data_IF_648720982255
#
_entry.id   IF_648720982255
#
_cell.length_a   1.000
_cell.length_b   1.000
_cell.length_c   1.000
_cell.angle_alpha   90.00
_cell.angle_beta   90.00
_cell.angle_gamma   90.00
#
_symmetry.space_group_name_H-M   'P 1'
#
loop_
_entity.id
_entity.type
_entity.pdbx_description
1 polymer ?
#
# COMPACT_ATOMS: atom_id res chain seq x y z
N UNK A 1 19.49 -12.66 9.82
CA UNK A 1 18.35 -12.95 8.61
C UNK A 1 17.27 -12.56 9.95
N UNK A 2 16.24 -11.96 9.63
CA UNK A 2 15.17 -11.10 10.65
C UNK A 2 13.92 -12.47 10.66
N UNK A 3 14.50 -13.49 11.76
CA UNK A 3 13.94 -14.51 12.06
C UNK A 3 12.72 -13.94 12.49
N UNK A 4 12.75 -13.14 13.67
CA UNK A 4 11.23 -12.11 14.39
C UNK A 4 10.44 -11.48 13.31
N UNK A 5 10.75 -11.10 11.99
CA UNK A 5 9.68 -10.94 10.77
C UNK A 5 9.15 -12.15 10.03
N UNK A 6 10.15 -13.09 9.78
CA UNK A 6 9.28 -14.50 9.02
C UNK A 6 8.40 -14.73 10.11
N UNK A 7 9.01 -15.41 11.34
CA UNK A 7 7.68 -15.60 12.66
C UNK A 7 6.54 -15.02 12.68
N UNK A 8 6.38 -13.57 12.82
CA UNK A 8 5.59 -12.85 12.63
C UNK A 8 4.48 -12.68 11.62
N UNK A 9 5.10 -12.92 10.23
CA UNK A 9 4.41 -13.00 9.02
C UNK A 9 3.90 -14.81 8.58
N UNK A 10 4.81 -15.42 9.45
CA UNK A 10 3.85 -16.82 8.96
C UNK A 10 3.12 -16.53 10.21
N UNK A 11 3.02 -16.30 10.96
CA UNK A 11 1.52 -16.57 11.84
C UNK A 11 0.36 -15.61 11.83
N UNK A 12 0.67 -14.52 10.83
CA UNK A 12 -0.09 -13.64 10.56
C UNK A 12 -0.94 -14.38 8.76
N UNK A 13 0.01 -14.94 8.49
CA UNK A 13 -0.75 -15.63 7.18
C UNK A 13 -1.34 -17.07 7.67
N UNK A 14 -1.40 -17.60 8.91
CA UNK A 14 -1.40 -18.53 9.37
C UNK A 14 -3.22 -18.63 9.67
N UNK A 15 -3.21 -16.86 10.91
CA UNK A 15 -4.73 -16.82 11.36
C UNK A 15 -5.30 -16.42 9.89
N UNK A 16 -4.95 -15.87 8.91
CA UNK A 16 -5.62 -15.21 7.94
C UNK A 16 -6.30 -16.15 7.22
N UNK A 17 -5.25 -17.60 6.79
CA UNK A 17 -5.82 -18.75 6.36
C UNK A 17 -7.21 -19.31 7.05
N UNK A 18 -7.20 -19.04 8.17
CA UNK A 18 -7.92 -19.67 9.32
C UNK A 18 -9.21 -19.26 8.51
N UNK A 19 -9.71 -17.70 8.90
CA UNK A 19 -10.50 -16.82 8.67
C UNK A 19 -10.94 -17.24 7.29
N UNK A 20 -10.06 -17.35 6.39
CA UNK A 20 -10.38 -17.02 4.65
C UNK A 20 -11.03 -19.00 4.24
N UNK A 21 -10.89 -20.26 5.39
CA UNK A 21 -11.20 -21.24 5.19
C UNK A 21 -12.82 -21.35 5.53
N UNK A 22 -13.52 -20.21 6.71
CA UNK A 22 -14.12 -20.07 6.59
C UNK A 22 -15.54 -19.20 6.61
N UNK A 23 -15.10 -18.17 6.12
CA UNK A 23 -15.55 -17.01 4.96
C UNK A 23 -15.39 -16.83 3.36
N UNK A 24 -15.93 -17.47 2.82
CA UNK A 24 -15.36 -17.35 1.09
C UNK A 24 -15.40 -15.89 0.52
N UNK A 25 -16.03 -14.85 1.02
CA UNK A 25 -15.81 -13.78 1.17
C UNK A 25 -14.86 -12.63 1.55
N UNK A 26 -14.30 -13.57 2.56
CA UNK A 26 -13.16 -12.86 3.33
C UNK A 26 -11.79 -13.57 2.34
N UNK A 27 -11.78 -14.47 1.78
CA UNK A 27 -10.76 -15.00 0.71
C UNK A 27 -10.97 -13.95 -0.12
N UNK A 28 -11.68 -13.25 -1.43
CA UNK A 28 -12.01 -12.29 -1.68
C UNK A 28 -11.58 -10.57 -1.56
N UNK A 29 -11.91 -10.60 -0.61
CA UNK A 29 -11.77 -9.31 0.24
C UNK A 29 -9.97 -9.15 0.37
N UNK A 30 -9.40 -9.97 0.86
CA UNK A 30 -8.19 -10.39 1.04
C UNK A 30 -7.52 -10.05 -0.27
N UNK A 31 -7.61 -10.89 -1.34
CA UNK A 31 -7.20 -10.49 -2.38
C UNK A 31 -6.84 -9.78 -3.02
N UNK A 32 -8.08 -9.04 -2.93
CA UNK A 32 -8.39 -7.46 -3.33
C UNK A 32 -7.52 -6.58 -2.36
N UNK A 33 -7.55 -6.33 -1.66
CA UNK A 33 -6.78 -5.73 -0.14
C UNK A 33 -5.39 -5.98 -0.49
N UNK A 34 -4.84 -7.06 -1.00
CA UNK A 34 -3.04 -7.93 -0.96
C UNK A 34 -2.96 -6.84 -2.33
N UNK A 35 -4.01 -7.29 -3.61
CA UNK A 35 -3.65 -6.60 -5.06
C UNK A 35 -3.20 -5.41 -5.07
N UNK A 36 -4.36 -4.67 -4.06
CA UNK A 36 -4.01 -2.93 -4.64
C UNK A 36 -3.19 -2.50 -3.71
N UNK A 37 -2.67 -3.48 -2.44
CA UNK A 37 -1.61 -2.68 -1.69
C UNK A 37 -0.16 -3.13 -2.54
N UNK A 38 -0.16 -4.16 -3.70
CA UNK A 38 0.96 -4.78 -4.67
C UNK A 38 1.11 -3.15 -5.63
N UNK A 39 0.09 -3.26 -6.11
CA UNK A 39 0.24 -2.26 -7.33
C UNK A 39 0.15 -0.59 -6.18
N UNK A 40 0.47 -0.56 -5.46
CA UNK A 40 0.02 1.02 -5.09
C UNK A 40 1.94 0.43 -5.29
N UNK A 41 2.66 -0.18 -4.57
CA UNK A 41 4.03 -0.19 -4.37
C UNK A 41 4.82 -0.24 -5.61
N UNK A 42 3.89 -1.30 -6.62
CA UNK A 42 4.72 -1.00 -7.83
C UNK A 42 4.61 0.63 -8.81
N UNK A 43 3.10 0.87 -8.50
CA UNK A 43 3.34 2.45 -8.96
C UNK A 43 4.27 3.46 -8.48
N UNK A 44 4.60 3.39 -7.23
CA UNK A 44 6.00 4.09 -6.59
C UNK A 44 7.11 3.70 -6.97
N UNK A 45 7.49 2.56 -7.37
CA UNK A 45 8.91 2.26 -8.34
C UNK A 45 8.85 2.61 -9.42
N UNK A 46 7.70 2.48 -10.26
CA UNK A 46 7.39 2.95 -11.58
C UNK A 46 7.79 4.81 -11.34
N UNK A 47 7.18 5.29 -10.76
CA UNK A 47 7.60 6.63 -10.92
C UNK A 47 9.13 7.10 -9.95
N UNK A 48 9.43 6.41 -8.95
CA UNK A 48 11.12 6.03 -9.14
C UNK A 48 11.94 5.87 -10.12
N UNK A 49 11.31 5.28 -10.99
CA UNK A 49 12.13 4.79 -12.50
C UNK A 49 12.08 6.02 -13.67
N UNK A 50 10.91 6.48 -13.50
CA UNK A 50 11.00 8.28 -14.06
C UNK A 50 11.47 9.07 -13.51
N UNK A 51 11.72 9.19 -12.16
CA UNK A 51 12.67 10.38 -11.64
C UNK A 51 13.94 10.12 -12.37
N UNK A 52 14.42 8.65 -12.12
CA UNK A 52 15.63 8.36 -11.69
C UNK A 52 16.17 8.98 -13.85
N UNK A 53 15.30 7.86 -14.24
CA UNK A 53 15.86 8.43 -15.86
C UNK A 53 15.40 9.43 -16.52
N UNK A 54 14.70 10.94 -15.87
CA UNK A 54 15.03 11.96 -16.25
C UNK A 54 16.14 12.35 -15.81
N UNK A 55 16.75 12.12 -14.55
CA UNK A 55 18.06 12.70 -13.63
C UNK A 55 19.25 12.16 -14.59
N UNK A 56 19.21 11.38 -15.52
CA UNK A 56 20.45 9.80 -16.03
C UNK A 56 20.24 10.30 -17.37
N UNK A 57 19.35 11.37 -17.68
CA UNK A 57 19.01 11.69 -19.63
C UNK A 57 18.73 10.20 -20.27
N UNK A 58 18.37 8.97 -19.41
CA UNK A 58 18.16 7.99 -20.27
C UNK A 58 16.58 7.72 -20.83
N UNK A 59 16.62 8.38 -21.90
CA UNK A 59 15.07 7.93 -23.18
C UNK A 59 14.77 6.87 -22.77
N UNK A 60 15.21 5.93 -22.77
CA UNK A 60 14.74 4.52 -23.17
C UNK A 60 14.51 3.93 -21.65
N UNK A 61 14.58 4.08 -20.53
CA UNK A 61 14.07 3.92 -19.31
C UNK A 61 12.60 4.48 -18.93
N UNK A 62 13.26 6.04 -19.50
CA UNK A 62 11.59 7.15 -19.25
C UNK A 62 10.53 6.50 -19.55
N UNK A 63 10.75 6.13 -21.29
CA UNK A 63 9.67 5.63 -21.99
C UNK A 63 9.41 4.38 -20.58
N UNK A 64 9.66 3.10 -20.32
CA UNK A 64 9.43 2.25 -20.10
C UNK A 64 8.48 2.42 -18.66
N UNK A 65 9.28 3.37 -17.82
CA UNK A 65 8.99 3.79 -16.55
C UNK A 65 7.86 4.69 -16.96
N UNK A 66 7.26 5.63 -17.70
CA UNK A 66 5.96 6.16 -17.98
C UNK A 66 5.22 5.38 -18.28
N UNK A 67 5.39 4.39 -19.75
CA UNK A 67 3.94 2.88 -19.84
C UNK A 67 3.87 2.04 -18.45
N UNK A 68 5.20 1.54 -17.48
CA UNK A 68 4.74 1.05 -16.69
C UNK A 68 3.84 2.08 -15.73
N UNK A 69 4.25 2.95 -14.95
CA UNK A 69 3.28 4.24 -14.30
C UNK A 69 2.11 4.22 -14.69
N UNK A 70 1.73 4.72 -16.14
CA UNK A 70 0.18 4.69 -16.82
C UNK A 70 -0.54 3.65 -16.37
N UNK A 71 -0.10 2.14 -16.94
CA UNK A 71 -0.63 0.48 -16.25
C UNK A 71 -0.84 0.60 -15.33
N UNK A 72 -0.13 1.09 -13.95
CA UNK A 72 0.00 0.79 -12.83
C UNK A 72 -1.89 1.86 -12.14
N UNK A 73 -1.40 3.03 -12.65
CA UNK A 73 -2.50 4.02 -12.53
C UNK A 73 -3.85 3.34 -12.73
N UNK A 74 -4.47 2.79 -14.24
CA UNK A 74 -4.76 2.32 -14.55
C UNK A 74 -5.70 1.28 -13.66
N UNK A 75 -4.40 0.36 -13.87
CA UNK A 75 -5.20 -0.90 -12.89
C UNK A 75 -5.44 -0.84 -11.58
N UNK A 76 -4.91 0.45 -10.94
CA UNK A 76 -4.92 0.96 -9.70
C UNK A 76 -6.72 1.45 -9.53
N UNK A 77 -7.33 1.91 -10.53
CA UNK A 77 -8.53 2.67 -10.60
C UNK A 77 -9.41 1.87 -11.62
N UNK A 78 -8.68 0.40 -12.10
CA UNK A 78 -10.43 -0.51 -12.14
C UNK A 78 -10.20 -1.46 -11.01
N UNK A 79 -9.24 -1.41 -9.85
CA UNK A 79 -9.72 -2.63 -8.79
C UNK A 79 -10.45 -2.38 -7.86
N UNK A 80 -10.91 -0.68 -7.88
CA UNK A 80 -12.02 -0.14 -7.28
C UNK A 80 -11.52 1.00 -5.96
N UNK A 81 -12.24 1.96 -5.94
CA UNK A 81 -11.91 3.31 -5.15
C UNK A 81 -12.10 2.53 -3.49
N UNK A 82 -12.93 1.79 -3.12
CA UNK A 82 -13.57 1.06 -1.84
C UNK A 82 -11.89 0.02 -1.44
N UNK A 83 -11.38 -0.45 -2.41
CA UNK A 83 -10.33 -1.31 -1.71
C UNK A 83 -9.28 -0.07 -1.51
N UNK A 84 -8.90 0.84 -2.64
CA UNK A 84 -8.30 1.89 -2.33
C UNK A 84 -8.18 2.47 -0.78
N UNK A 85 -9.53 2.87 -0.98
CA UNK A 85 -9.04 3.48 0.59
C UNK A 85 -8.99 2.61 2.14
N UNK A 86 -9.86 1.60 1.77
CA UNK A 86 -9.18 0.63 2.75
C UNK A 86 -7.55 0.38 2.72
N UNK A 87 -7.48 0.31 1.81
CA UNK A 87 -5.90 -0.15 2.06
C UNK A 87 -4.79 1.08 2.74
N UNK A 88 -5.65 2.57 2.79
CA UNK A 88 -4.90 3.55 3.52
C UNK A 88 -4.78 2.88 4.94
N UNK A 89 -6.31 2.57 5.65
CA UNK A 89 -6.05 2.00 6.84
C UNK A 89 -5.02 1.30 7.16
N UNK A 90 -4.40 0.24 6.05
CA UNK A 90 -3.28 -0.42 6.31
C UNK A 90 -1.93 -0.19 6.23
N UNK A 91 -2.28 1.06 5.83
CA UNK A 91 -0.71 2.19 6.21
C UNK A 91 -0.63 2.28 7.29
N UNK A 92 -1.49 2.82 8.13
CA UNK A 92 -1.53 3.46 9.38
C UNK A 92 -1.02 2.41 10.36
N UNK A 93 -0.82 1.36 10.50
CA UNK A 93 0.49 0.50 11.55
C UNK A 93 2.11 0.61 10.61
N UNK A 94 1.78 0.73 9.70
CA UNK A 94 2.91 0.92 8.36
C UNK A 94 3.58 2.11 8.98
N UNK A 95 3.30 2.88 9.21
CA UNK A 95 4.03 4.55 9.86
C UNK A 95 4.39 4.45 11.04
N UNK A 96 3.81 3.58 11.75
CA UNK A 96 4.66 3.33 13.06
C UNK A 96 5.82 2.54 13.27
N UNK A 97 5.77 1.50 12.37
CA UNK A 97 7.04 0.90 12.44
C UNK A 97 7.82 1.73 11.37
N UNK A 98 7.27 2.25 9.99
CA UNK A 98 8.58 3.36 9.46
C UNK A 98 9.28 4.35 10.30
N UNK A 99 8.36 4.79 11.41
CA UNK A 99 9.24 5.74 12.30
C UNK A 99 10.04 5.18 13.06
N UNK A 100 9.63 3.98 13.41
CA UNK A 100 10.92 3.24 14.42
C UNK A 100 12.01 2.84 13.58
N UNK A 101 12.05 2.47 12.26
CA UNK A 101 12.85 1.93 11.84
C UNK A 101 13.58 3.12 11.33
N UNK A 102 13.20 4.20 10.92
CA UNK A 102 14.22 4.96 11.15
C UNK A 102 15.02 5.94 11.99
N UNK A 103 14.49 5.67 13.64
CA UNK A 103 14.98 5.76 14.85
C UNK A 103 16.36 5.10 14.66
N UNK A 104 16.02 3.69 14.43
CA UNK A 104 16.95 2.92 14.34
C UNK A 104 18.14 3.07 13.68
N UNK A 105 18.03 3.53 12.68
CA UNK A 105 19.13 3.66 11.33
C UNK A 105 19.24 5.54 11.41
N UNK A 106 19.60 6.25 12.85
CA UNK A 106 19.68 7.17 13.34
C UNK A 106 19.37 8.49 12.57
N UNK A 107 18.41 7.93 11.79
CA UNK A 107 18.00 9.22 10.72
C UNK A 107 16.68 10.10 11.74
N UNK A 108 16.84 10.90 12.33
CA UNK A 108 15.94 11.64 13.62
C UNK A 108 14.86 12.38 12.80
N UNK A 109 15.41 13.03 11.62
CA UNK A 109 14.38 13.62 11.00
C UNK A 109 12.64 13.50 10.05
N UNK A 110 11.95 13.23 10.54
CA UNK A 110 11.17 12.95 9.20
C UNK A 110 11.00 14.14 8.50
N UNK A 111 10.86 13.70 7.43
CA UNK A 111 10.32 15.43 6.34
C UNK A 111 8.97 15.40 6.40
N UNK A 112 8.80 17.44 6.15
CA UNK A 112 7.95 17.54 6.53
C UNK A 112 6.86 17.76 5.40
N UNK A 113 7.32 17.04 4.53
CA UNK A 113 6.56 16.63 3.28
C UNK A 113 5.90 15.19 3.66
N UNK A 114 6.83 14.51 4.47
CA UNK A 114 6.30 12.63 4.49
C UNK A 114 5.19 12.52 5.48
N UNK A 115 5.61 13.88 6.69
CA UNK A 115 4.57 14.11 7.89
C UNK A 115 3.27 14.21 6.99
N UNK A 116 2.89 15.39 6.39
CA UNK A 116 2.03 15.69 5.30
C UNK A 116 1.00 13.98 4.68
N UNK A 117 1.83 13.67 3.85
CA UNK A 117 1.55 12.24 3.11
C UNK A 117 0.98 11.34 4.41
N UNK A 118 1.56 11.42 5.40
CA UNK A 118 1.03 10.27 6.52
C UNK A 118 -0.14 10.52 7.27
N UNK A 119 0.07 12.08 7.29
CA UNK A 119 -1.56 12.34 7.65
C UNK A 119 -2.53 12.30 6.79
N UNK A 120 -2.67 12.66 5.04
CA UNK A 120 -3.61 12.46 4.29
C UNK A 120 -4.14 11.05 4.04
N UNK A 121 -3.44 9.97 4.34
CA UNK A 121 -3.37 8.51 4.18
C UNK A 121 -4.04 8.12 5.77
N UNK A 122 -3.69 8.51 6.69
CA UNK A 122 -4.46 8.32 7.51
C UNK A 122 -5.61 8.87 7.89
N UNK A 123 -5.75 10.20 7.49
CA UNK A 123 -7.15 11.02 7.24
C UNK A 123 -7.63 10.04 6.07
N UNK A 124 -7.55 9.48 5.15
CA UNK A 124 -8.56 8.56 3.82
C UNK A 124 -8.58 7.44 4.42
N UNK A 125 -7.85 6.79 5.36
CA UNK A 125 -8.34 5.43 5.91
C UNK A 125 -9.07 5.46 6.83
N UNK A 126 -9.32 6.57 8.37
CA UNK A 126 -10.29 6.62 8.65
C UNK A 126 -11.35 6.95 8.28
N UNK A 127 -11.75 8.04 7.25
CA UNK A 127 -13.24 7.91 6.20
C UNK A 127 -13.37 7.02 5.90
N UNK A 128 -12.38 5.83 5.25
CA UNK A 128 -12.93 4.74 4.96
C UNK A 128 -14.07 4.26 5.52
N UNK A 129 -13.88 3.98 6.91
CA UNK A 129 -14.37 3.19 8.43
C UNK A 129 -16.07 3.56 8.00
N UNK A 130 -16.54 4.82 8.25
CA UNK A 130 -17.95 4.90 7.97
C UNK A 130 -18.78 4.57 6.45
N UNK A 131 -17.75 5.05 5.37
CA UNK A 131 -18.11 5.16 3.98
C UNK A 131 -18.67 3.32 4.19
N UNK A 132 -17.98 2.25 4.54
CA UNK A 132 -18.44 0.97 4.62
C UNK A 132 -19.23 0.56 5.38
N UNK A 133 -19.45 1.26 6.72
CA UNK A 133 -20.49 0.88 7.56
C UNK A 133 -21.81 1.57 6.51
N UNK A 134 -21.60 2.57 5.90
CA UNK A 134 -23.02 3.50 5.63
C UNK A 134 -23.27 2.28 3.65
N UNK A 135 -22.78 1.50 3.83
CA UNK A 135 -22.56 0.23 2.19
C UNK A 135 -22.31 0.84 1.15
N UNK A 136 -22.17 2.58 1.18
CA UNK A 136 -21.23 3.03 -0.31
C UNK A 136 -20.20 2.03 -0.95
N UNK A 137 -19.85 1.77 0.09
CA UNK A 137 -18.14 1.10 -0.24
C UNK A 137 -18.67 -0.63 -0.74
N UNK A 138 -19.05 -0.85 -1.87
CA UNK A 138 -19.23 -2.78 -1.33
C UNK A 138 -17.92 -3.69 -1.37
N UNK A 139 -18.40 -4.13 -0.03
CA UNK A 139 -17.02 -4.82 0.44
C UNK A 139 -17.10 -6.43 0.10
N UNK A 140 -18.22 -6.63 -0.17
CA UNK A 140 -19.06 -8.01 -0.77
C UNK A 140 -20.16 -7.98 -1.52
#
# INVERSE_FOLDING_TARGET
APRMALIIVAACTQVFLIIAFTAEDAYTFAISMCTVTIAITWAFAAAYQVKYALQNHETSQLIFGIIALLFQVVGVLFTGWGFLLLACLGYIPGFFFYSQGRKEGGITAISGSEKIAMVIISLLGVISIPLTAVGIIPVF
#
